data_IF_121379815319
#
_entry.id   IF_121379815319
#
_cell.length_a   1.000
_cell.length_b   1.000
_cell.length_c   1.000
_cell.angle_alpha   90.00
_cell.angle_beta   90.00
_cell.angle_gamma   90.00
#
_symmetry.space_group_name_H-M   'P 1'
#
loop_
_entity.id
_entity.type
_entity.pdbx_description
1 polymer ?
#
# COMPACT_ATOMS: atom_id res chain seq x y z
N UNK A 1 -4.75 -23.02 5.45
CA UNK A 1 -4.17 -22.10 4.54
C UNK A 1 -2.64 -22.65 4.39
N UNK A 2 -2.20 -22.82 3.31
CA UNK A 2 -0.79 -22.96 2.41
C UNK A 2 0.32 -21.70 3.10
N UNK A 3 1.80 -21.97 3.08
CA UNK A 3 2.47 -21.30 2.77
C UNK A 3 2.65 -20.57 1.62
N UNK A 4 2.40 -20.88 0.76
CA UNK A 4 1.83 -20.38 -0.80
C UNK A 4 0.89 -19.05 -0.74
N UNK A 5 -0.47 -19.59 -0.15
CA UNK A 5 -1.17 -18.43 0.33
C UNK A 5 -0.97 -17.56 1.15
N UNK A 6 0.28 -17.79 2.05
CA UNK A 6 0.58 -16.34 3.24
C UNK A 6 1.36 -15.59 2.18
N UNK A 7 2.77 -16.31 1.25
CA UNK A 7 3.29 -15.57 0.54
C UNK A 7 2.35 -14.49 -0.73
N UNK A 8 1.33 -15.61 -1.48
CA UNK A 8 0.67 -14.77 -2.14
C UNK A 8 -0.01 -13.31 -1.15
N UNK A 9 -0.40 -13.22 -0.63
CA UNK A 9 -1.29 -12.08 0.48
C UNK A 9 0.43 -11.07 0.77
N UNK A 10 1.55 -11.85 1.24
CA UNK A 10 2.70 -10.96 1.30
C UNK A 10 2.94 -10.04 -0.05
N UNK A 11 2.96 -10.82 -1.48
CA UNK A 11 3.17 -10.04 -2.06
C UNK A 11 2.18 -9.09 -2.65
N UNK A 12 0.77 -8.96 -2.32
CA UNK A 12 -0.13 -8.53 -2.67
C UNK A 12 0.09 -6.82 -1.63
N UNK A 13 0.63 -7.42 -0.78
CA UNK A 13 1.15 -5.85 0.84
C UNK A 13 2.30 -5.66 0.56
N UNK A 14 3.27 -5.52 -0.59
CA UNK A 14 4.18 -4.79 -0.71
C UNK A 14 3.80 -4.28 -2.02
N UNK A 15 3.29 -4.28 -2.97
CA UNK A 15 3.35 -3.03 -4.25
C UNK A 15 2.31 -2.12 -3.40
N UNK A 16 1.40 -1.58 -2.53
CA UNK A 16 0.76 -0.55 -2.43
C UNK A 16 2.11 0.08 -1.36
N UNK A 17 2.13 -0.84 -0.79
CA UNK A 17 3.40 -0.17 0.77
C UNK A 17 4.71 0.78 0.05
N UNK A 18 4.88 -0.06 -0.86
CA UNK A 18 6.13 0.15 -1.48
C UNK A 18 6.02 1.58 -2.76
N UNK A 19 5.13 1.17 -3.47
CA UNK A 19 4.47 2.16 -4.43
C UNK A 19 4.66 3.28 -3.64
N UNK A 20 4.02 3.71 -2.56
CA UNK A 20 3.78 5.11 -1.67
C UNK A 20 5.01 5.01 -1.21
N UNK A 21 5.87 4.16 -0.51
CA UNK A 21 6.98 4.50 -0.19
C UNK A 21 8.21 5.37 -0.98
N UNK A 22 8.08 4.71 -2.21
CA UNK A 22 9.08 5.40 -3.48
C UNK A 22 8.65 6.37 -3.42
N UNK A 23 7.30 6.84 -3.55
CA UNK A 23 6.87 8.53 -3.72
C UNK A 23 7.36 9.17 -2.44
N UNK A 24 6.93 9.22 -1.36
CA UNK A 24 7.78 9.79 -0.49
C UNK A 24 9.46 10.07 -0.39
N UNK A 25 10.06 8.70 -1.29
CA UNK A 25 11.49 8.92 -0.97
C UNK A 25 11.70 9.87 -2.41
N UNK A 26 11.07 9.94 -3.06
CA UNK A 26 11.25 10.41 -4.22
C UNK A 26 10.77 12.14 -4.16
N UNK A 27 9.73 12.23 -3.08
CA UNK A 27 9.45 13.32 -2.61
C UNK A 27 10.44 13.97 -1.76
N UNK A 28 11.40 13.57 -0.68
CA UNK A 28 12.26 13.62 0.27
C UNK A 28 13.65 13.76 -0.17
N UNK A 29 13.90 12.95 -1.36
CA UNK A 29 15.57 13.17 -2.11
C UNK A 29 15.67 13.87 -2.45
N UNK A 30 15.39 14.87 -2.97
CA UNK A 30 15.88 16.14 -3.18
C UNK A 30 16.92 16.79 -2.27
N UNK A 31 15.37 17.09 -0.84
CA UNK A 31 16.16 17.84 0.25
C UNK A 31 17.49 16.71 0.72
N UNK A 32 17.03 16.08 0.76
CA UNK A 32 18.10 14.70 1.61
C UNK A 32 19.49 15.40 0.57
N UNK A 33 19.30 15.19 -0.71
CA UNK A 33 20.33 14.99 -1.24
C UNK A 33 21.68 16.65 -1.76
N UNK A 34 20.66 17.83 -1.05
CA UNK A 34 20.75 18.97 -1.17
C UNK A 34 21.96 19.27 -0.14
N UNK A 35 21.74 18.55 1.23
CA UNK A 35 21.88 18.52 2.78
C UNK A 35 23.06 17.91 2.97
N UNK A 36 22.96 16.52 2.28
CA UNK A 36 23.96 16.01 2.38
C UNK A 36 25.18 15.42 1.39
N UNK A 37 25.56 14.08 1.16
CA UNK A 37 26.12 13.60 0.04
C UNK A 37 25.08 12.77 -0.70
N UNK A 38 25.41 12.29 -1.46
CA UNK A 38 24.56 11.00 -2.23
C UNK A 38 24.55 10.17 -2.00
N UNK A 39 25.70 9.61 -0.65
CA UNK A 39 25.46 7.91 -0.32
C UNK A 39 24.50 8.39 0.72
N UNK A 40 23.80 9.47 1.24
CA UNK A 40 23.14 9.75 2.47
C UNK A 40 22.39 9.50 2.13
N UNK A 41 21.62 10.33 0.67
CA UNK A 41 20.38 9.95 0.14
C UNK A 41 19.91 8.28 -0.45
N UNK A 42 20.78 8.17 -1.14
CA UNK A 42 20.89 6.31 -1.21
C UNK A 42 20.48 5.73 -0.03
N UNK A 43 21.42 5.47 0.62
CA UNK A 43 20.65 4.82 1.95
C UNK A 43 19.93 5.61 3.07
N UNK A 44 19.37 6.63 2.99
CA UNK A 44 17.64 7.25 3.17
C UNK A 44 16.84 6.03 2.53
N UNK A 45 17.19 6.17 1.13
CA UNK A 45 16.37 5.08 0.62
C UNK A 45 15.94 3.41 0.69
N UNK A 46 17.64 3.20 0.92
CA UNK A 46 17.37 1.99 2.08
C UNK A 46 16.81 1.68 2.93
N UNK A 47 16.65 2.59 3.69
CA UNK A 47 16.23 2.43 5.41
C UNK A 47 14.63 2.55 5.03
N UNK A 48 14.18 3.55 4.31
CA UNK A 48 12.33 3.42 4.01
C UNK A 48 12.12 2.19 3.01
N UNK A 49 12.76 1.41 2.20
CA UNK A 49 12.56 0.48 1.90
C UNK A 49 12.51 -0.44 2.80
N UNK A 50 13.54 -0.71 3.73
CA UNK A 50 13.64 -1.70 4.67
C UNK A 50 12.65 -1.94 5.94
N UNK A 51 11.78 -0.26 5.68
CA UNK A 51 11.03 -0.16 6.68
C UNK A 51 9.40 -0.71 5.98
N UNK A 52 9.14 -0.39 4.79
CA UNK A 52 8.46 -0.67 3.68
C UNK A 52 8.34 -1.90 3.99
N UNK A 53 9.15 -3.25 3.75
CA UNK A 53 9.04 -4.33 3.53
C UNK A 53 8.86 -5.16 4.92
N UNK A 54 9.15 -4.31 5.95
CA UNK A 54 8.77 -4.97 7.58
C UNK A 54 7.55 -4.99 7.48
N UNK A 55 6.79 -3.39 7.29
CA UNK A 55 5.84 -2.74 7.36
C UNK A 55 4.79 -4.24 6.13
N UNK A 56 5.06 -4.35 5.12
CA UNK A 56 4.32 -5.18 4.25
C UNK A 56 4.26 -6.54 4.91
N UNK A 57 5.25 -7.16 5.84
CA UNK A 57 5.27 -8.29 6.47
C UNK A 57 4.11 -8.40 7.89
N UNK A 58 4.06 -7.04 8.31
CA UNK A 58 3.13 -7.18 9.47
C UNK A 58 1.90 -7.29 8.61
N UNK A 59 1.31 -6.02 7.70
CA UNK A 59 -0.29 -6.57 7.19
C UNK A 59 -0.24 -7.77 6.28
N UNK A 60 0.68 -8.14 5.82
CA UNK A 60 0.53 -9.89 4.83
C UNK A 60 0.09 -11.08 6.36
N UNK A 61 0.74 -10.57 7.78
CA UNK A 61 -0.13 -11.53 8.74
C UNK A 61 -1.20 -10.55 9.37
N UNK A 62 -1.64 -9.75 9.24
CA UNK A 62 -2.45 -9.45 9.68
C UNK A 62 -3.92 -10.09 8.30
N UNK A 63 -3.61 -9.57 7.47
CA UNK A 63 -4.68 -9.72 6.09
C UNK A 63 -4.47 -11.70 5.75
N UNK A 64 -3.77 -12.15 6.49
CA UNK A 64 -3.67 -13.65 6.55
C UNK A 64 -4.54 -14.39 7.95
N UNK A 65 -4.27 -13.50 8.72
CA UNK A 65 -5.16 -13.70 10.10
C UNK A 65 -7.01 -13.31 9.69
N UNK A 66 -7.49 -12.21 8.97
CA UNK A 66 -7.98 -12.31 8.86
C UNK A 66 -8.66 -12.95 7.42
N UNK A 67 -7.99 -13.50 7.12
CA UNK A 67 -8.68 -14.62 5.98
C UNK A 67 -8.96 -15.91 6.55
N UNK A 68 -8.53 -15.83 7.64
CA UNK A 68 -9.17 -16.55 8.39
C UNK A 68 -10.93 -16.59 8.97
N UNK A 69 -11.67 -15.72 8.72
CA UNK A 69 -13.02 -15.28 9.10
C UNK A 69 -13.91 -16.03 7.66
N UNK A 70 -13.00 -16.35 6.52
CA UNK A 70 -13.88 -16.55 5.17
C UNK A 70 -14.00 -18.29 5.38
N UNK A 71 -15.16 -18.60 4.79
CA UNK A 71 -15.53 -19.99 4.76
C UNK A 71 -14.28 -21.03 4.30
N UNK A 72 -14.04 -22.23 4.96
CA UNK A 72 -13.04 -22.50 4.49
C UNK A 72 -13.16 -23.62 3.05
N UNK A 73 -14.54 -23.77 2.37
CA UNK A 73 -14.74 -24.05 1.18
C UNK A 73 -14.45 -23.14 -0.11
N UNK A 74 -14.44 -22.01 0.39
CA UNK A 74 -13.89 -21.25 -0.32
C UNK A 74 -12.59 -21.40 -1.24
N UNK A 75 -12.79 -21.42 -2.42
CA UNK A 75 -11.40 -21.51 -3.46
C UNK A 75 -9.99 -20.23 -2.95
N UNK A 76 -9.09 -20.71 -3.01
CA UNK A 76 -7.91 -19.97 -2.80
C UNK A 76 -7.89 -18.49 -3.78
N UNK A 77 -8.07 -18.40 -4.95
CA UNK A 77 -8.25 -17.32 -5.67
C UNK A 77 -9.44 -16.25 -5.12
N UNK A 78 -10.54 -16.62 -4.91
CA UNK A 78 -11.97 -15.85 -4.17
C UNK A 78 -11.51 -14.99 -3.20
N UNK A 79 -10.72 -16.11 -2.21
CA UNK A 79 -10.42 -15.56 -0.96
C UNK A 79 -9.30 -14.37 -1.23
N UNK A 80 -8.31 -14.29 -2.11
CA UNK A 80 -7.46 -13.76 -2.34
C UNK A 80 -7.92 -12.27 -3.01
N UNK A 81 -8.56 -12.63 -3.71
CA UNK A 81 -9.20 -11.71 -4.63
C UNK A 81 -10.24 -10.81 -3.99
N UNK A 82 -10.82 -11.38 -2.62
CA UNK A 82 -11.64 -10.54 -1.40
C UNK A 82 -10.63 -9.72 -0.69
N UNK A 83 -9.61 -10.62 0.41
CA UNK A 83 -9.18 -10.02 1.16
C UNK A 83 -7.90 -8.54 0.30
N UNK A 84 -7.53 -9.53 -0.82
CA UNK A 84 -6.55 -8.16 -1.73
C UNK A 84 -7.58 -6.93 -2.41
N UNK A 85 -8.56 -6.99 -2.43
CA UNK A 85 -9.67 -5.84 -3.02
C UNK A 85 -9.36 -5.25 -1.55
N UNK A 86 -10.44 -5.67 -0.41
CA UNK A 86 -10.39 -5.07 0.88
C UNK A 86 -8.92 -4.35 0.90
N UNK A 87 -8.05 -4.65 1.15
CA UNK A 87 -6.71 -4.25 1.36
C UNK A 87 -6.67 -2.81 0.51
N UNK A 88 -6.40 -3.04 -0.81
CA UNK A 88 -6.53 -2.12 -2.24
C UNK A 88 -6.97 -0.84 -1.83
N UNK A 89 -8.43 -1.26 -1.53
CA UNK A 89 -9.37 -0.15 -1.63
C UNK A 89 -8.59 0.81 0.16
N UNK A 90 -8.51 0.14 1.06
CA UNK A 90 -7.68 1.01 2.03
C UNK A 90 -6.40 1.03 2.10
N UNK A 91 -5.63 0.55 1.44
CA UNK A 91 -4.24 1.37 1.00
C UNK A 91 -4.79 2.47 0.11
N UNK A 92 -5.72 2.51 -0.81
CA UNK A 92 -5.74 3.58 -1.79
C UNK A 92 -6.08 4.96 -1.40
N UNK A 93 -7.40 4.95 -0.33
CA UNK A 93 -7.69 5.72 0.59
C UNK A 93 -6.88 6.12 1.47
N UNK A 94 -5.97 5.71 1.95
CA UNK A 94 -4.73 6.08 2.71
C UNK A 94 -3.79 6.96 1.98
N UNK A 95 -3.69 6.61 1.36
CA UNK A 95 -2.54 7.03 0.40
C UNK A 95 -3.22 8.73 -0.56
N UNK A 96 -4.88 8.35 -0.62
CA UNK A 96 -5.36 9.76 -1.67
C UNK A 96 -5.18 10.54 0.07
N UNK A 97 -5.51 10.07 1.42
CA UNK A 97 -5.42 11.28 2.38
C UNK A 97 -4.00 12.11 2.40
N UNK A 98 -3.11 10.86 2.84
CA UNK A 98 -2.08 12.00 2.75
C UNK A 98 -1.19 12.18 1.52
N UNK A 99 -1.59 12.17 0.35
CA UNK A 99 -1.61 12.57 -1.17
C UNK A 99 -2.20 14.30 -1.02
N UNK A 100 -3.27 14.45 -0.71
CA UNK A 100 -4.25 15.53 0.06
C UNK A 100 -3.71 16.27 0.99
N UNK A 101 -2.96 15.54 1.79
CA UNK A 101 -1.75 16.68 3.09
C UNK A 101 -0.97 17.03 2.52
N UNK A 102 -0.31 16.26 1.60
CA UNK A 102 1.13 16.52 0.73
C UNK A 102 0.49 17.76 -0.10
N UNK A 103 -0.32 17.91 -0.97
CA UNK A 103 -0.50 18.94 -1.93
C UNK A 103 -1.08 19.64 -0.77
N UNK A 104 -1.61 19.99 0.27
CA UNK A 104 -2.26 20.91 1.13
C UNK A 104 -1.53 21.93 1.38
N UNK A 105 0.27 21.63 1.59
CA UNK A 105 1.46 22.18 1.90
C UNK A 105 2.57 23.03 0.72
N UNK A 106 2.25 22.20 -0.37
CA UNK A 106 2.38 22.70 -1.89
C UNK A 106 1.50 24.09 -1.97
N UNK A 107 0.39 24.47 -1.95
CA UNK A 107 -0.61 25.38 -2.13
C UNK A 107 -0.21 26.67 -1.30
N UNK A 108 0.35 27.39 -1.82
CA UNK A 108 0.83 28.81 -1.45
C UNK A 108 -0.65 29.83 -1.14
N UNK A 109 -0.66 30.22 -0.09
CA UNK A 109 -2.12 31.18 0.50
C UNK A 109 -3.04 29.78 1.44
N UNK A 110 -2.57 29.82 2.33
CA UNK A 110 -3.77 29.37 3.25
C UNK A 110 -5.15 30.19 3.13
N UNK A 111 -4.95 31.22 2.77
CA UNK A 111 -6.26 32.57 2.78
C UNK A 111 -7.50 32.21 2.29
N UNK A 112 -7.41 31.29 1.41
CA UNK A 112 -8.81 30.70 0.36
C UNK A 112 -8.65 29.30 1.07
N UNK A 113 -8.42 28.80 1.67
CA UNK A 113 -8.65 27.54 2.81
C UNK A 113 -9.54 27.36 4.04
N UNK A 114 -9.54 28.83 4.23
CA UNK A 114 -9.87 28.82 5.66
C UNK A 114 -11.91 28.86 5.58
N UNK A 115 -12.33 28.71 4.62
CA UNK A 115 -13.58 27.70 4.40
C UNK A 115 -13.57 26.33 4.55
N UNK A 116 -12.26 25.79 4.60
CA UNK A 116 -12.29 24.19 4.86
C UNK A 116 -11.25 24.01 5.53
N UNK A 117 -10.96 25.01 6.78
CA UNK A 117 -10.73 24.27 8.37
C UNK A 117 -11.79 23.62 8.56
N UNK A 118 -12.90 23.78 8.59
CA UNK A 118 -13.65 22.91 9.14
C UNK A 118 -13.99 21.78 8.24
N UNK A 119 -12.93 20.62 8.13
CA UNK A 119 -12.93 19.17 7.99
C UNK A 119 -14.58 18.96 9.04
N UNK A 120 -15.19 19.04 8.29
CA UNK A 120 -16.54 18.38 8.98
C UNK A 120 -16.43 17.06 9.42
N UNK A 121 -17.31 16.87 10.43
CA UNK A 121 -17.82 15.64 10.57
C UNK A 121 -18.31 14.85 9.28
N UNK A 122 -18.92 15.91 8.99
CA UNK A 122 -19.40 15.55 7.33
C UNK A 122 -18.90 14.71 6.07
N UNK A 123 -17.54 15.92 5.64
CA UNK A 123 -16.80 15.33 4.99
C UNK A 123 -15.78 13.67 5.21
N UNK A 124 -15.61 13.41 6.43
CA UNK A 124 -14.90 11.83 7.17
C UNK A 124 -15.87 11.24 6.75
N UNK A 125 -17.47 11.57 6.93
CA UNK A 125 -18.42 10.62 6.52
C UNK A 125 -19.01 10.25 5.53
N UNK A 126 -18.29 11.15 4.55
CA UNK A 126 -18.67 11.08 3.48
C UNK A 126 -17.26 10.03 2.55
N UNK A 127 -16.16 10.04 2.74
CA UNK A 127 -15.09 9.64 2.80
C UNK A 127 -15.42 7.77 3.30
N UNK A 128 -15.61 8.19 4.54
CA UNK A 128 -15.92 6.47 5.21
C UNK A 128 -16.98 5.67 4.35
N UNK A 129 -17.98 6.58 3.86
CA UNK A 129 -19.59 6.06 3.26
C UNK A 129 -18.92 5.40 1.44
N UNK A 130 -17.63 6.55 1.36
CA UNK A 130 -17.20 6.08 -0.31
C UNK A 130 -16.60 4.79 0.05
N UNK A 131 -15.86 4.42 0.97
CA UNK A 131 -15.02 3.77 0.93
C UNK A 131 -15.79 2.15 1.60
N UNK A 132 -16.85 2.41 1.91
CA UNK A 132 -18.09 1.42 2.45
C UNK A 132 -18.82 0.77 1.28
N UNK A 133 -19.15 1.95 0.38
CA UNK A 133 -19.73 1.54 -0.79
C UNK A 133 -18.43 0.83 -1.74
N UNK A 134 -17.77 1.01 -1.98
CA UNK A 134 -16.13 0.80 -2.46
C UNK A 134 -16.13 -0.85 -2.44
N UNK A 135 -15.96 -0.73 -0.70
CA UNK A 135 -15.59 -2.45 -0.05
C UNK A 135 -17.22 -3.19 -0.96
N UNK A 136 -18.44 -2.55 0.03
CA UNK A 136 -19.24 -3.48 -0.62
C UNK A 136 -19.37 -3.96 -2.30
N UNK A 137 -19.23 -3.00 -2.86
CA UNK A 137 -19.72 -3.35 -4.09
C UNK A 137 -18.44 -4.76 -4.60
N UNK A 138 -17.04 -4.21 -4.16
CA UNK A 138 -16.29 -5.09 -4.91
C UNK A 138 -16.60 -6.40 -4.00
N UNK A 139 -17.03 -6.85 -3.06
CA UNK A 139 -17.43 -8.15 -2.10
C UNK A 139 -18.67 -8.64 -3.12
N UNK A 140 -19.90 -8.05 -3.45
CA UNK A 140 -21.03 -8.66 -4.28
C UNK A 140 -20.14 -8.95 -5.71
N UNK A 141 -19.74 -7.77 -5.82
CA UNK A 141 -19.40 -8.33 -7.34
C UNK A 141 -18.44 -9.90 -7.11
N UNK A 142 -17.55 -10.16 -6.66
CA UNK A 142 -16.73 -11.44 -6.37
C UNK A 142 -17.27 -12.24 -5.72
N UNK A 143 -18.27 -12.18 -4.81
CA UNK A 143 -19.38 -13.25 -4.51
C UNK A 143 -20.38 -13.35 -5.22
N UNK A 144 -20.68 -12.48 -5.97
CA UNK A 144 -22.09 -13.28 -7.07
C UNK A 144 -21.91 -13.51 -8.11
N UNK A 145 -20.48 -13.23 -8.85
CA UNK A 145 -20.30 -12.85 -10.61
C UNK A 145 -18.74 -14.12 -10.63
N UNK A 146 -18.77 -15.31 -10.84
CA UNK A 146 -17.31 -15.80 -11.07
C UNK A 146 -16.27 -15.15 -12.19
N UNK A 147 -17.04 -14.01 -13.32
CA UNK A 147 -16.29 -13.79 -14.14
C UNK A 147 -15.67 -12.37 -13.50
N UNK A 148 -15.81 -11.53 -12.19
CA UNK A 148 -15.39 -10.67 -11.50
C UNK A 148 -14.56 -11.58 -10.86
N UNK A 149 -14.61 -12.52 -10.06
CA UNK A 149 -13.58 -13.20 -9.70
C UNK A 149 -12.71 -13.56 -10.25
N UNK A 150 -12.78 -13.93 -11.45
CA UNK A 150 -11.67 -14.13 -12.51
C UNK A 150 -10.77 -12.97 -12.92
N UNK A 151 -11.63 -11.76 -12.83
CA UNK A 151 -10.87 -10.58 -13.42
C UNK A 151 -9.95 -9.98 -12.20
N UNK A 152 -10.85 -10.20 -10.92
CA UNK A 152 -9.88 -10.24 -9.63
C UNK A 152 -8.36 -10.72 -9.65
N UNK A 153 -8.79 -11.56 -9.89
CA UNK A 153 -7.44 -12.95 -9.96
C UNK A 153 -6.49 -12.27 -11.08
N UNK A 154 -6.46 -12.48 -12.16
CA UNK A 154 -5.77 -12.13 -12.90
C UNK A 154 -5.46 -10.51 -12.96
N UNK A 155 -5.82 -9.66 -12.22
CA UNK A 155 -5.67 -8.22 -11.80
C UNK A 155 -4.42 -9.01 -10.19
N UNK A 156 -4.60 -9.29 -9.43
CA UNK A 156 -3.73 -9.93 -8.69
C UNK A 156 -2.34 -10.38 -8.95
N UNK A 157 -2.48 -11.51 -9.76
CA UNK A 157 -1.64 -12.18 -10.38
C UNK A 157 -0.73 -10.43 -10.71
N UNK A 158 -1.29 -10.04 -11.37
CA UNK A 158 -0.51 -8.66 -12.09
C UNK A 158 0.57 -8.18 -11.23
N UNK A 159 -0.23 -7.91 -9.67
CA UNK A 159 -0.14 -6.67 -8.81
C UNK A 159 1.17 -7.82 -8.13
N UNK A 160 1.20 -9.14 -8.05
CA UNK A 160 2.11 -9.76 -7.58
C UNK A 160 3.26 -9.89 -8.39
N UNK A 161 3.20 -9.89 -9.47
CA UNK A 161 4.44 -9.81 -10.58
C UNK A 161 5.02 -8.75 -10.54
N UNK A 162 4.35 -7.14 -10.35
CA UNK A 162 4.79 -6.49 -10.33
C UNK A 162 5.37 -5.91 -8.53
N UNK A 163 5.02 -7.02 -7.62
CA UNK A 163 5.82 -6.59 -6.23
C UNK A 163 6.99 -7.42 -6.52
N UNK A 164 7.05 -8.98 -7.11
CA UNK A 164 8.79 -9.15 -7.59
C UNK A 164 9.54 -8.24 -7.72
N UNK A 165 9.73 -7.00 -8.52
CA UNK A 165 10.48 -6.05 -8.36
C UNK A 165 10.87 -4.92 -7.14
N UNK A 166 9.58 -4.79 -6.58
CA UNK A 166 9.89 -4.41 -5.26
C UNK A 166 10.75 -5.20 -4.15
N UNK A 167 10.71 -5.98 -4.31
CA UNK A 167 11.32 -7.18 -3.60
C UNK A 167 12.85 -7.06 -3.82
N UNK A 168 13.19 -7.19 -5.59
CA UNK A 168 14.67 -6.73 -5.86
C UNK A 168 14.93 -5.66 -5.41
N UNK A 169 14.66 -4.46 -5.22
CA UNK A 169 14.87 -3.03 -4.85
C UNK A 169 14.71 -3.30 -3.28
N UNK A 170 13.95 -3.91 -2.43
CA UNK A 170 14.44 -4.19 -0.75
C UNK A 170 15.90 -5.02 -0.64
N UNK A 171 16.16 -6.07 -1.38
CA UNK A 171 17.48 -6.44 -1.35
C UNK A 171 18.48 -5.37 -1.51
N UNK A 172 18.23 -4.42 -2.80
CA UNK A 172 19.70 -3.30 -2.95
C UNK A 172 19.40 -2.70 -1.96
N UNK A 173 18.17 -2.24 -1.38
CA UNK A 173 18.66 -1.33 -0.07
C UNK A 173 18.80 -2.03 1.34
N UNK A 174 18.62 -3.60 1.60
CA UNK A 174 19.19 -4.10 2.34
C UNK A 174 21.02 -4.32 2.34
N UNK A 175 21.29 -4.51 1.36
CA UNK A 175 22.93 -4.51 0.76
C UNK A 175 23.39 -2.88 1.55
N UNK A 176 22.85 -2.20 0.95
CA UNK A 176 23.13 -0.62 1.24
C UNK A 176 23.38 -0.17 2.39
N UNK A 177 22.23 -0.38 3.08
CA UNK A 177 22.21 -0.80 4.87
C UNK A 177 23.34 -1.09 5.15
N UNK A 178 23.39 -2.63 5.10
CA UNK A 178 24.55 -3.43 5.24
C UNK A 178 25.45 -2.23 5.42
N UNK A 179 26.03 -2.33 3.78
CA UNK A 179 27.52 -1.26 3.66
C UNK A 179 27.73 -0.26 4.42
N UNK A 180 26.71 0.40 4.36
CA UNK A 180 27.13 1.40 4.77
C UNK A 180 27.29 1.75 7.03
N UNK A 181 26.53 0.42 7.39
CA UNK A 181 27.03 0.24 9.13
C UNK A 181 28.31 -0.26 9.42
N UNK A 182 29.26 -1.15 7.97
CA UNK A 182 30.43 -1.75 8.50
C UNK A 182 31.37 -0.83 8.45
N UNK A 183 31.02 0.04 6.94
CA UNK A 183 32.19 1.21 6.81
C UNK A 183 32.00 2.05 7.92
#
# INVERSE_FOLDING_TARGET
MSRQYFFKVFLISIFPTHFWTSLMVFNDIEFVAERTNFWDAVGYAGYSLLFALAESLLIALVLWLFSLVFPKNWEETRTISVVGSIYLILAGASMVDMAANVFSKLRISRQYLYGLENFTALTYALIIGAILIALAAALLLILKNNKAEKIFGEFFERVMLLSGFYLLLDLAGLVTVIIRNVS
#
